data_IF_690906820653
#
_entry.id   IF_690906820653
#
_cell.length_a   1.000
_cell.length_b   1.000
_cell.length_c   1.000
_cell.angle_alpha   90.00
_cell.angle_beta   90.00
_cell.angle_gamma   90.00
#
_symmetry.space_group_name_H-M   'P 1'
#
loop_
_entity.id
_entity.type
_entity.pdbx_description
1 polymer ?
#
# COMPACT_ATOMS: atom_id res chain seq x y z
N UNK A 1 -13.14 -35.55 36.62
CA UNK A 1 -11.86 -35.98 37.14
C UNK A 1 -10.86 -35.14 36.89
N UNK A 2 -10.42 -35.19 35.45
CA UNK A 2 -9.23 -34.31 34.87
C UNK A 2 -9.20 -32.84 35.24
N UNK A 3 -10.24 -32.03 34.76
CA UNK A 3 -10.42 -30.75 34.87
C UNK A 3 -10.29 -30.41 37.17
N UNK A 4 -10.90 -31.27 37.69
CA UNK A 4 -9.76 -31.33 38.97
C UNK A 4 -8.38 -31.38 39.17
N UNK A 5 -8.19 -32.24 39.10
CA UNK A 5 -6.91 -32.18 38.84
C UNK A 5 -5.76 -31.00 38.28
N UNK A 6 -6.48 -30.50 36.68
CA UNK A 6 -6.04 -29.43 35.99
C UNK A 6 -6.23 -28.09 37.19
N UNK A 7 -7.32 -28.24 37.94
CA UNK A 7 -7.17 -26.92 38.35
C UNK A 7 -6.46 -27.23 39.89
N UNK A 8 -5.95 -27.95 40.39
CA UNK A 8 -5.31 -28.30 41.76
C UNK A 8 -3.65 -28.15 41.02
N UNK A 9 -3.22 -28.97 39.96
CA UNK A 9 -2.20 -28.71 39.49
C UNK A 9 -1.81 -27.14 38.85
N UNK A 10 -2.81 -26.15 38.92
CA UNK A 10 -2.58 -24.68 38.36
C UNK A 10 -1.94 -23.99 39.72
N UNK A 11 -2.82 -24.52 40.97
CA UNK A 11 -2.93 -23.42 42.26
C UNK A 11 -1.71 -23.84 43.38
N UNK A 12 -0.83 -25.17 42.77
CA UNK A 12 0.15 -25.78 43.49
C UNK A 12 1.22 -25.14 43.21
N UNK A 13 1.61 -24.10 41.81
CA UNK A 13 3.26 -24.26 41.75
C UNK A 13 2.53 -22.89 40.76
N UNK A 14 2.25 -21.41 41.01
CA UNK A 14 1.52 -20.57 40.54
C UNK A 14 2.53 -19.62 39.20
N UNK A 15 3.61 -19.60 40.20
CA UNK A 15 4.83 -18.79 39.93
C UNK A 15 5.87 -19.64 38.29
N UNK A 16 5.49 -20.67 38.21
CA UNK A 16 6.04 -21.56 37.06
C UNK A 16 4.76 -21.38 36.21
N UNK A 17 3.65 -21.68 36.28
CA UNK A 17 2.33 -21.57 35.28
C UNK A 17 2.22 -19.76 35.25
N UNK A 18 2.87 -18.79 35.70
CA UNK A 18 3.00 -17.41 35.10
C UNK A 18 3.93 -17.58 33.99
N UNK A 19 5.31 -18.36 34.32
CA UNK A 19 6.69 -18.23 33.61
C UNK A 19 5.81 -18.67 32.28
N UNK A 20 4.97 -19.74 32.80
CA UNK A 20 4.66 -20.42 30.97
C UNK A 20 3.29 -19.51 30.24
N UNK A 21 2.61 -18.61 31.15
CA UNK A 21 1.72 -17.87 30.44
C UNK A 21 2.53 -16.39 29.84
N UNK A 22 3.75 -15.54 30.40
CA UNK A 22 4.29 -14.81 30.36
C UNK A 22 5.41 -14.92 29.23
N UNK A 23 5.76 -16.69 28.82
CA UNK A 23 6.59 -16.82 27.47
C UNK A 23 5.23 -17.02 26.19
N UNK A 24 4.42 -17.25 26.78
CA UNK A 24 3.33 -17.47 25.54
C UNK A 24 2.84 -15.66 25.38
N UNK A 25 2.71 -15.44 26.16
CA UNK A 25 2.19 -14.02 26.12
C UNK A 25 3.12 -13.23 25.45
N UNK A 26 4.26 -13.33 25.51
CA UNK A 26 5.90 -12.38 25.00
C UNK A 26 5.59 -12.83 23.68
N UNK A 27 5.39 -13.62 23.27
CA UNK A 27 5.39 -14.78 21.83
C UNK A 27 4.13 -14.12 20.91
N UNK A 28 3.38 -14.35 21.65
CA UNK A 28 1.78 -14.18 20.81
C UNK A 28 1.66 -12.34 20.96
N UNK A 29 2.00 -11.76 21.61
CA UNK A 29 2.34 -10.00 21.57
C UNK A 29 2.70 -9.77 20.64
N UNK A 30 4.06 -10.32 20.01
CA UNK A 30 4.74 -10.16 19.49
C UNK A 30 4.33 -10.65 17.90
N UNK A 31 3.73 -11.74 17.68
CA UNK A 31 3.37 -12.40 16.67
C UNK A 31 2.19 -11.71 16.11
N UNK A 32 0.95 -11.00 16.92
CA UNK A 32 0.20 -10.20 17.27
C UNK A 32 0.21 -8.87 16.51
N UNK A 33 1.14 -8.00 17.50
CA UNK A 33 1.70 -7.07 16.67
C UNK A 33 2.13 -7.23 14.86
N UNK A 34 2.91 -7.67 14.81
CA UNK A 34 3.77 -7.95 13.51
C UNK A 34 2.86 -8.70 12.26
N UNK A 35 1.70 -9.17 12.68
CA UNK A 35 0.66 -9.54 12.07
C UNK A 35 -0.32 -8.46 12.07
N UNK A 36 -0.80 -7.91 12.66
CA UNK A 36 -1.51 -6.30 13.04
C UNK A 36 -0.84 -5.25 11.63
N UNK A 37 0.59 -5.09 11.79
CA UNK A 37 1.33 -4.21 11.19
C UNK A 37 1.30 -4.51 9.61
N UNK A 38 1.63 -5.95 9.89
CA UNK A 38 1.58 -6.48 7.84
C UNK A 38 0.69 -6.13 7.27
N UNK A 39 -0.85 -6.36 7.76
CA UNK A 39 -2.02 -6.55 7.10
C UNK A 39 -2.18 -4.73 7.24
N UNK A 40 -2.05 -4.25 8.05
CA UNK A 40 -2.54 -2.93 8.12
C UNK A 40 -1.93 -1.25 6.98
N UNK A 41 -0.42 -2.14 7.00
CA UNK A 41 0.46 -1.26 6.22
C UNK A 41 0.24 -1.58 4.85
N UNK A 42 -0.39 -2.80 4.16
CA UNK A 42 -0.97 -2.86 3.34
C UNK A 42 -2.44 -1.90 2.96
N UNK A 43 -3.21 -2.02 3.95
CA UNK A 43 -4.19 -1.31 3.25
C UNK A 43 -4.04 0.03 3.64
N UNK A 44 -3.30 0.95 4.46
CA UNK A 44 -2.95 2.71 4.48
C UNK A 44 -2.05 2.64 3.17
N UNK A 45 -0.93 1.82 3.00
CA UNK A 45 -0.57 2.03 1.59
C UNK A 45 -1.62 1.66 0.36
N UNK A 46 -2.27 1.50 0.23
CA UNK A 46 -3.12 1.01 -0.59
C UNK A 46 -4.02 2.44 -0.71
N UNK A 47 -4.21 2.71 0.13
CA UNK A 47 -5.39 4.49 0.34
C UNK A 47 -4.56 5.57 0.26
N UNK A 48 -3.10 5.60 0.55
CA UNK A 48 -2.33 6.51 0.08
C UNK A 48 -1.88 6.36 -1.58
N UNK A 49 -2.33 5.04 -2.27
CA UNK A 49 -1.64 4.97 -3.43
C UNK A 49 -2.89 5.45 -4.16
N UNK A 50 -4.39 5.09 -3.96
CA UNK A 50 -5.43 5.58 -4.66
C UNK A 50 -5.28 7.49 -4.58
N UNK A 51 -4.79 8.11 -3.74
CA UNK A 51 -4.45 9.38 -3.69
C UNK A 51 -3.26 9.83 -4.83
N UNK A 52 -2.64 9.20 -5.31
CA UNK A 52 -1.78 9.56 -6.46
C UNK A 52 -2.17 10.41 -7.69
N UNK A 53 -3.70 10.08 -7.92
CA UNK A 53 -4.26 10.59 -9.21
C UNK A 53 -3.72 10.09 -10.31
N UNK A 54 -3.48 10.65 -11.46
CA UNK A 54 -3.11 10.29 -12.87
C UNK A 54 -2.08 9.20 -12.74
N UNK A 55 -2.47 8.02 -12.90
CA UNK A 55 -1.93 6.27 -12.94
C UNK A 55 -1.13 6.91 -14.78
N UNK A 56 -1.41 6.85 -15.95
CA UNK A 56 -0.94 6.58 -17.11
C UNK A 56 -0.55 8.49 -17.16
N UNK A 57 0.33 8.62 -18.39
CA UNK A 57 0.77 9.42 -19.07
C UNK A 57 0.84 9.19 -20.42
N UNK A 58 0.36 10.43 -21.96
CA UNK A 58 0.62 10.28 -22.50
C UNK A 58 0.92 11.18 -23.46
N UNK A 59 2.09 10.91 -24.08
CA UNK A 59 3.00 12.02 -24.39
C UNK A 59 3.18 11.64 -26.12
N UNK A 60 3.79 12.35 -26.76
CA UNK A 60 3.83 12.49 -28.09
C UNK A 60 5.28 11.86 -28.59
N UNK A 61 4.83 10.52 -29.27
CA UNK A 61 5.76 9.64 -29.77
C UNK A 61 7.59 10.22 -29.91
N UNK A 62 7.56 11.36 -30.02
CA UNK A 62 8.77 12.00 -30.71
C UNK A 62 9.10 12.31 -29.32
N UNK A 63 8.69 12.64 -28.11
CA UNK A 63 9.52 12.64 -26.55
C UNK A 63 9.71 11.86 -25.83
N UNK A 64 8.58 10.77 -26.42
CA UNK A 64 9.11 9.57 -25.37
C UNK A 64 10.27 8.26 -26.06
N UNK A 65 10.48 8.86 -27.28
CA UNK A 65 11.64 7.99 -27.03
C UNK A 65 13.26 8.38 -26.99
N UNK A 66 13.40 9.65 -26.75
CA UNK A 66 14.20 10.13 -26.26
C UNK A 66 15.10 10.75 -24.93
N UNK A 67 14.29 10.07 -23.63
CA UNK A 67 14.89 10.40 -22.13
C UNK A 67 16.12 10.04 -22.25
N UNK A 68 16.65 8.65 -22.79
CA UNK A 68 17.77 7.99 -22.37
C UNK A 68 18.87 8.19 -22.69
N UNK A 69 19.17 9.04 -23.74
CA UNK A 69 20.20 9.44 -24.44
C UNK A 69 21.18 10.65 -24.24
N UNK A 70 20.15 11.91 -23.82
CA UNK A 70 21.02 12.98 -23.55
C UNK A 70 19.70 13.81 -22.24
N UNK A 71 21.04 13.59 -21.39
CA UNK A 71 20.20 14.17 -19.56
C UNK A 71 18.91 15.10 -19.76
N UNK A 72 18.15 14.94 -18.93
CA UNK A 72 17.21 15.76 -18.28
C UNK A 72 17.76 16.65 -18.12
N UNK A 73 18.34 18.04 -18.71
CA UNK A 73 18.41 19.15 -19.02
C UNK A 73 17.88 20.56 -20.18
N UNK A 74 17.69 21.22 -20.03
CA UNK A 74 16.72 22.12 -20.55
C UNK A 74 16.88 22.58 -21.78
N UNK A 75 17.88 21.56 -22.93
CA UNK A 75 18.12 22.31 -24.16
C UNK A 75 17.72 21.21 -25.09
N UNK A 76 16.40 20.88 -25.09
CA UNK A 76 16.37 19.81 -26.34
C UNK A 76 15.41 20.57 -27.23
N UNK A 77 15.81 21.13 -28.47
CA UNK A 77 15.00 22.16 -29.76
C UNK A 77 14.48 20.89 -30.39
N UNK A 78 13.82 20.04 -30.06
CA UNK A 78 12.95 19.18 -30.70
C UNK A 78 11.68 18.60 -29.42
N UNK A 79 11.65 19.31 -28.62
CA UNK A 79 10.49 19.28 -27.46
C UNK A 79 9.25 19.84 -27.98
N UNK A 80 9.88 21.24 -28.71
CA UNK A 80 9.08 22.42 -29.02
C UNK A 80 7.67 21.96 -30.32
N UNK A 81 8.23 20.34 -30.82
CA UNK A 81 8.18 20.53 -32.05
C UNK A 81 6.90 19.03 -32.18
N UNK A 82 6.93 18.40 -31.12
CA UNK A 82 5.92 17.17 -31.10
C UNK A 82 4.47 17.82 -30.06
N UNK A 83 3.92 17.91 -30.69
CA UNK A 83 2.91 18.40 -29.91
C UNK A 83 1.21 17.10 -30.32
N UNK A 84 0.27 16.71 -29.55
CA UNK A 84 -0.97 16.17 -29.97
C UNK A 84 -2.10 16.50 -30.14
N UNK A 85 -2.86 16.35 -31.25
CA UNK A 85 -3.96 17.17 -31.49
C UNK A 85 -4.96 16.71 -30.50
N UNK A 86 -5.51 18.14 -29.91
CA UNK A 86 -7.01 18.33 -29.17
C UNK A 86 -7.93 17.56 -29.18
N UNK A 87 -8.28 17.62 -30.68
CA UNK A 87 -9.42 17.00 -31.11
C UNK A 87 -9.59 15.65 -31.29
N UNK A 88 -8.34 14.55 -30.26
CA UNK A 88 -8.76 13.36 -30.49
C UNK A 88 -8.60 12.88 -28.80
N UNK A 89 -9.03 14.03 -28.26
CA UNK A 89 -9.30 13.76 -26.15
C UNK A 89 -10.88 13.16 -26.13
N UNK A 90 -11.23 13.36 -27.24
CA UNK A 90 -12.94 12.28 -27.36
C UNK A 90 -12.12 11.07 -27.19
N UNK A 91 -11.53 10.28 -28.09
CA UNK A 91 -11.65 8.99 -28.62
C UNK A 91 -10.84 8.59 -27.49
N UNK A 92 -10.51 9.06 -26.09
CA UNK A 92 -10.35 8.42 -25.09
C UNK A 92 -11.26 7.62 -24.22
N UNK A 93 -12.18 8.04 -24.60
CA UNK A 93 -13.58 7.72 -24.45
C UNK A 93 -14.42 6.19 -25.14
N UNK A 94 -13.46 5.60 -26.51
CA UNK A 94 -13.57 4.79 -27.05
C UNK A 94 -13.50 3.47 -26.83
N UNK A 95 -12.49 3.48 -25.94
CA UNK A 95 -11.64 2.13 -25.14
C UNK A 95 -12.28 1.24 -24.50
N UNK A 96 -12.20 0.23 -24.52
CA UNK A 96 -12.72 -0.93 -24.03
C UNK A 96 -13.35 -0.56 -21.79
N UNK A 97 -12.15 -0.25 -21.69
CA UNK A 97 -12.12 0.01 -20.39
C UNK A 97 -12.26 1.46 -20.22
N UNK A 98 -13.73 2.44 -21.19
CA UNK A 98 -13.93 3.70 -20.43
C UNK A 98 -14.41 3.92 -19.13
N UNK A 99 -15.39 3.13 -19.08
CA UNK A 99 -15.75 3.12 -18.21
C UNK A 99 -14.98 2.96 -16.27
N UNK A 100 -13.78 2.44 -16.59
CA UNK A 100 -12.85 2.21 -15.63
C UNK A 100 -12.20 4.11 -15.35
N UNK A 101 -12.09 4.31 -16.32
CA UNK A 101 -11.62 5.70 -16.81
C UNK A 101 -12.03 6.67 -16.04
N UNK A 102 -11.79 7.41 -14.25
CA UNK A 102 -12.26 8.05 -13.55
C UNK A 102 -12.01 9.46 -14.50
N UNK A 103 -11.06 10.47 -14.63
CA UNK A 103 -10.52 11.34 -15.81
C UNK A 103 -9.50 11.53 -15.98
N UNK A 104 -9.60 12.55 -17.06
CA UNK A 104 -8.11 12.99 -17.34
C UNK A 104 -8.25 14.31 -17.99
N UNK A 105 -6.61 14.86 -17.88
CA UNK A 105 -6.61 16.57 -18.07
C UNK A 105 -5.58 16.69 -19.08
N UNK A 106 -5.89 17.52 -20.24
CA UNK A 106 -4.78 17.50 -20.93
C UNK A 106 -3.35 18.87 -20.54
N UNK A 107 -2.08 18.69 -20.90
CA UNK A 107 -1.56 19.98 -20.47
C UNK A 107 -0.52 20.07 -21.87
N UNK A 108 -0.28 21.43 -21.83
CA UNK A 108 0.43 22.16 -22.43
C UNK A 108 1.43 23.25 -21.74
N UNK A 109 2.71 22.78 -22.25
CA UNK A 109 3.92 23.55 -21.21
C UNK A 109 4.45 24.50 -22.40
N UNK A 110 4.85 26.07 -21.66
CA UNK A 110 5.66 26.62 -22.70
C UNK A 110 6.15 27.87 -21.62
N UNK A 111 6.77 29.34 -22.48
CA UNK A 111 7.16 30.10 -21.45
C UNK A 111 6.66 31.18 -22.18
N UNK A 112 6.07 31.83 -21.53
CA UNK A 112 5.60 33.47 -21.80
C UNK A 112 5.65 34.30 -21.19
N UNK A 113 5.78 35.80 -21.42
CA UNK A 113 6.19 36.70 -20.87
C UNK A 113 5.23 37.88 -20.34
N UNK A 114 4.78 37.77 -18.76
CA UNK A 114 4.09 38.24 -17.79
C UNK A 114 4.62 39.79 -17.63
N UNK A 115 4.30 41.28 -17.68
CA UNK A 115 5.06 41.93 -17.06
C UNK A 115 6.23 42.38 -17.15
N UNK A 116 6.97 41.52 -18.37
CA UNK A 116 8.09 41.78 -18.14
C UNK A 116 9.34 40.71 -18.25
N UNK A 117 8.92 39.63 -17.38
CA UNK A 117 9.59 38.50 -17.09
C UNK A 117 9.15 37.36 -17.53
N UNK A 118 9.88 36.28 -18.19
CA UNK A 118 9.37 35.30 -18.53
C UNK A 118 8.57 34.26 -17.52
N UNK A 119 7.82 33.33 -17.71
CA UNK A 119 7.08 32.54 -16.96
C UNK A 119 6.78 31.21 -17.85
N UNK A 120 7.64 30.56 -16.59
CA UNK A 120 5.86 29.27 -17.61
C UNK A 120 4.91 29.04 -16.92
N UNK A 121 4.57 28.32 -17.74
CA UNK A 121 3.05 28.69 -18.13
C UNK A 121 2.69 27.15 -18.74
N UNK A 122 1.61 26.38 -17.90
CA UNK A 122 0.90 25.54 -17.99
C UNK A 122 -0.71 25.50 -18.46
N UNK A 123 -1.17 25.24 -19.24
CA UNK A 123 -2.04 25.08 -20.26
C UNK A 123 -2.83 23.96 -19.77
N UNK A 124 -4.23 23.48 -18.81
CA UNK A 124 -4.91 22.44 -19.05
C UNK A 124 -6.39 22.42 -18.35
N UNK A 125 -7.06 21.75 -18.31
CA UNK A 125 -8.63 21.58 -17.77
C UNK A 125 -8.51 21.57 -16.70
N UNK A 126 -9.59 22.71 -15.83
CA UNK A 126 -9.77 22.51 -15.04
C UNK A 126 -11.48 21.55 -14.17
N UNK A 127 -12.23 21.89 -14.91
CA UNK A 127 -13.16 21.16 -14.90
C UNK A 127 -13.96 21.46 -15.97
N UNK A 128 -13.73 20.76 -17.56
CA UNK A 128 -14.15 20.86 -18.76
C UNK A 128 -15.30 19.74 -18.67
N UNK A 129 -16.75 20.41 -19.33
CA UNK A 129 -17.30 19.22 -19.59
C UNK A 129 -17.11 18.34 -21.45
N UNK A 130 -17.46 17.24 -21.73
CA UNK A 130 -16.92 16.79 -22.90
C UNK A 130 -17.93 15.69 -23.41
N UNK A 131 -18.05 16.37 -24.45
CA UNK A 131 -19.68 15.65 -24.89
C UNK A 131 -19.50 14.13 -25.45
N UNK A 132 -19.30 12.98 -24.56
CA UNK A 132 -19.59 11.31 -24.44
C UNK A 132 -20.78 10.97 -25.28
N UNK A 133 -21.29 10.37 -26.26
CA UNK A 133 -22.14 9.75 -26.77
C UNK A 133 -22.99 9.36 -25.82
N UNK A 134 -22.79 8.27 -24.97
CA UNK A 134 -23.85 7.67 -24.00
C UNK A 134 -23.57 8.58 -21.91
N UNK A 135 -22.67 9.66 -22.16
CA UNK A 135 -23.13 10.53 -20.94
C UNK A 135 -22.68 12.09 -21.46
N UNK A 136 -23.79 12.28 -21.47
CA UNK A 136 -23.99 13.79 -21.80
C UNK A 136 -23.47 14.62 -20.96
N UNK A 137 -22.89 14.45 -19.40
CA UNK A 137 -23.18 15.11 -18.22
C UNK A 137 -21.73 14.79 -17.81
N UNK A 138 -20.74 14.06 -18.78
CA UNK A 138 -19.30 13.60 -17.79
C UNK A 138 -18.34 15.16 -18.22
N UNK A 139 -18.08 15.10 -17.04
CA UNK A 139 -16.84 16.31 -16.65
C UNK A 139 -15.61 15.57 -16.27
N UNK A 140 -14.40 16.28 -16.91
CA UNK A 140 -12.96 16.00 -16.62
C UNK A 140 -12.11 17.18 -16.42
N UNK A 141 -10.95 16.67 -15.79
CA UNK A 141 -10.03 17.48 -15.46
C UNK A 141 -9.46 17.69 -13.78
N UNK A 142 -8.21 18.28 -13.80
CA UNK A 142 -7.62 18.59 -12.43
C UNK A 142 -8.29 18.56 -11.43
N UNK A 143 -9.37 18.84 -11.29
CA UNK A 143 -10.28 19.07 -10.36
C UNK A 143 -10.78 17.21 -9.67
N UNK A 144 -10.26 16.26 -10.77
CA UNK A 144 -10.75 15.08 -10.86
C UNK A 144 -9.88 14.06 -10.97
N UNK A 145 -8.82 14.53 -11.40
CA UNK A 145 -7.32 13.68 -11.83
C UNK A 145 -6.23 14.19 -10.76
N UNK A 146 -6.41 15.18 -9.79
CA UNK A 146 -5.26 15.79 -9.30
C UNK A 146 -5.75 15.97 -7.53
N UNK A 147 -6.18 15.20 -7.14
CA UNK A 147 -7.13 15.35 -5.93
C UNK A 147 -6.19 15.99 -4.79
N UNK A 148 -5.12 15.56 -4.98
CA UNK A 148 -3.98 16.23 -3.89
C UNK A 148 -3.15 17.80 -4.25
N UNK A 149 -3.88 18.22 -5.09
CA UNK A 149 -3.78 19.49 -5.52
C UNK A 149 -4.69 20.59 -4.26
N UNK A 150 -3.68 21.56 -3.41
CA UNK A 150 -4.71 22.61 -2.39
C UNK A 150 -4.37 23.40 -3.40
N UNK A 151 -5.18 24.48 -2.69
CA UNK A 151 -5.94 25.46 -3.12
C UNK A 151 -6.40 26.79 -2.48
N UNK A 152 -5.05 27.77 -1.83
CA UNK A 152 -5.46 28.66 -1.44
C UNK A 152 -6.44 29.78 -2.03
N UNK A 153 -7.65 30.01 -1.99
CA UNK A 153 -8.39 30.75 -2.78
C UNK A 153 -9.28 29.66 -3.71
N UNK A 154 -10.17 29.83 -4.97
CA UNK A 154 -10.77 28.93 -5.44
C UNK A 154 -10.23 28.44 -6.81
N UNK A 155 -11.00 27.96 -7.03
CA UNK A 155 -10.82 26.99 -8.63
C UNK A 155 -11.20 27.60 -9.58
N UNK A 156 -10.10 27.75 -10.57
CA UNK A 156 -10.02 28.78 -12.11
C UNK A 156 -11.41 28.25 -12.81
N UNK A 157 -12.36 29.35 -13.52
CA UNK A 157 -13.64 28.47 -14.24
C UNK A 157 -12.42 28.55 -15.64
N UNK A 158 -12.59 27.71 -16.14
CA UNK A 158 -12.35 27.73 -17.65
C UNK A 158 -12.71 28.70 -18.79
N UNK A 159 -13.84 28.83 -18.87
CA UNK A 159 -14.40 29.80 -19.79
C UNK A 159 -13.72 31.18 -18.81
N UNK A 160 -13.73 31.75 -18.03
CA UNK A 160 -13.08 32.73 -17.66
C UNK A 160 -11.79 32.99 -17.77
N UNK A 161 -11.33 34.38 -18.14
CA UNK A 161 -9.74 34.64 -17.48
C UNK A 161 -9.19 34.59 -16.27
N UNK A 162 -8.86 33.13 -16.07
CA UNK A 162 -8.94 32.92 -14.15
C UNK A 162 -7.77 32.17 -14.09
N UNK A 163 -6.73 32.12 -13.64
CA UNK A 163 -5.34 31.62 -13.61
C UNK A 163 -5.23 30.80 -12.01
N UNK A 164 -4.25 30.37 -11.50
CA UNK A 164 -3.70 29.62 -10.62
C UNK A 164 -2.27 30.09 -10.50
N UNK A 165 -1.44 30.65 -9.98
CA UNK A 165 0.38 30.68 -9.51
C UNK A 165 0.26 29.53 -8.64
N UNK A 166 0.92 28.79 -9.19
CA UNK A 166 2.11 28.00 -8.23
C UNK A 166 2.76 28.80 -7.17
N UNK A 167 2.54 28.20 -6.01
CA UNK A 167 3.11 28.79 -5.11
C UNK A 167 4.99 29.45 -4.81
N UNK A 168 5.88 28.58 -5.30
CA UNK A 168 6.69 29.15 -5.17
C UNK A 168 7.03 30.51 -6.56
N UNK A 169 6.11 30.36 -7.58
CA UNK A 169 6.13 32.01 -8.55
C UNK A 169 5.34 32.54 -8.08
N UNK A 170 4.21 32.23 -6.81
CA UNK A 170 3.65 33.68 -6.16
C UNK A 170 4.24 33.82 -5.24
N UNK A 171 5.43 33.27 -4.58
CA UNK A 171 6.38 33.92 -3.52
C UNK A 171 7.33 35.00 -4.14
N UNK A 172 8.14 34.63 -5.34
CA UNK A 172 8.92 35.12 -5.88
C UNK A 172 8.10 36.13 -6.59
N UNK A 173 7.11 36.29 -6.82
CA UNK A 173 6.63 37.73 -7.60
C UNK A 173 5.85 38.14 -6.71
N UNK A 174 5.43 38.13 -5.48
CA UNK A 174 4.63 38.62 -4.38
C UNK A 174 3.32 38.50 -5.03
N UNK A 175 2.43 37.33 -5.78
CA UNK A 175 1.05 37.49 -6.31
C UNK A 175 0.65 36.77 -5.02
N UNK A 176 -1.02 37.32 -5.36
CA UNK A 176 -1.71 36.66 -3.70
C UNK A 176 -3.01 36.52 -4.56
N UNK A 177 -3.74 35.45 -4.27
CA UNK A 177 -5.25 35.35 -4.58
C UNK A 177 -6.39 36.86 -4.80
N UNK A 178 -6.63 37.19 -5.94
CA UNK A 178 -6.94 38.84 -6.73
C UNK A 178 -6.29 39.19 -7.19
N UNK A 179 -4.80 39.30 -7.23
CA UNK A 179 -4.04 39.52 -8.31
C UNK A 179 -4.34 39.80 -9.85
N UNK A 180 -4.69 40.98 -10.21
CA UNK A 180 -4.37 41.12 -11.91
C UNK A 180 -3.51 40.79 -12.44
N UNK A 181 -3.01 39.63 -13.48
CA UNK A 181 -1.71 40.22 -14.57
C UNK A 181 -2.51 40.36 -15.98
N UNK A 182 -1.52 41.09 -16.32
CA UNK A 182 -1.42 41.49 -17.68
C UNK A 182 -0.80 40.42 -19.05
N UNK A 183 -0.96 39.13 -19.38
CA UNK A 183 -0.90 38.33 -20.06
C UNK A 183 -0.97 38.94 -21.76
N UNK A 184 -0.34 39.16 -22.75
CA UNK A 184 -0.85 39.10 -23.94
C UNK A 184 -1.52 40.31 -24.17
N UNK A 185 -1.74 41.17 -23.77
CA UNK A 185 -2.60 42.34 -23.49
C UNK A 185 -3.71 41.96 -23.09
N UNK A 186 -4.30 40.81 -22.31
CA UNK A 186 -5.53 40.53 -21.93
C UNK A 186 -5.76 40.70 -20.32
N UNK A 187 -6.02 41.01 -19.44
CA UNK A 187 -5.92 40.95 -18.04
C UNK A 187 -6.47 39.34 -17.51
N UNK A 188 -5.58 39.05 -16.86
CA UNK A 188 -5.48 37.68 -16.31
C UNK A 188 -5.71 37.53 -14.78
N UNK A 189 -6.88 37.46 -14.26
CA UNK A 189 -6.66 37.12 -12.60
C UNK A 189 -6.52 36.10 -12.02
N UNK A 190 -5.70 36.22 -11.23
CA UNK A 190 -5.16 35.21 -10.25
C UNK A 190 -6.29 34.79 -9.16
N UNK A 191 -6.92 33.31 -9.23
CA UNK A 191 -7.94 32.81 -8.35
C UNK A 191 -7.40 32.41 -6.89
N UNK A 192 -6.26 31.55 -7.34
CA UNK A 192 -5.65 31.09 -6.01
C UNK A 192 -4.20 30.71 -5.96
N UNK A 193 -3.78 30.22 -4.89
CA UNK A 193 -2.34 29.53 -4.67
C UNK A 193 -2.33 28.04 -4.93
N UNK A 194 -1.70 27.32 -6.06
CA UNK A 194 -1.78 26.45 -5.88
C UNK A 194 -0.49 25.25 -5.29
N UNK A 195 -0.85 24.42 -3.97
CA UNK A 195 0.33 24.28 -3.82
C UNK A 195 -0.06 22.38 -4.19
N UNK A 196 0.92 21.81 -5.45
CA UNK A 196 1.03 20.65 -5.94
C UNK A 196 2.16 19.47 -5.77
N UNK A 197 3.33 20.33 -4.63
CA UNK A 197 4.62 19.08 -4.61
C UNK A 197 5.24 19.02 -5.93
N UNK A 198 4.80 19.34 -6.42
CA UNK A 198 5.44 19.32 -8.38
C UNK A 198 5.98 20.65 -9.28
N UNK A 199 6.26 20.15 -10.63
CA UNK A 199 6.71 21.36 -11.16
C UNK A 199 5.40 22.52 -11.15
N UNK A 200 4.57 22.44 -10.74
CA UNK A 200 3.30 22.96 -11.30
C UNK A 200 3.26 24.96 -10.58
N UNK A 201 3.90 24.24 -8.98
CA UNK A 201 4.61 25.03 -8.21
C UNK A 201 5.17 26.12 -8.72
N UNK A 202 6.24 26.20 -9.75
CA UNK A 202 7.14 27.18 -10.30
C UNK A 202 6.86 27.67 -11.59
N UNK A 203 5.04 27.33 -11.87
CA UNK A 203 4.59 28.16 -13.08
C UNK A 203 2.86 28.48 -12.99
N UNK A 204 2.65 29.48 -14.11
CA UNK A 204 1.66 29.61 -13.65
C UNK A 204 0.63 29.03 -13.97
N UNK A 205 -0.93 27.98 -13.70
CA UNK A 205 -1.28 27.37 -14.18
C UNK A 205 -2.85 28.06 -14.66
N UNK A 206 -3.73 27.74 -16.24
CA UNK A 206 -4.67 28.71 -17.06
C UNK A 206 -5.59 27.73 -17.76
N UNK A 207 -6.36 27.80 -17.81
CA UNK A 207 -7.35 27.49 -18.95
C UNK A 207 -6.43 26.80 -20.55
N UNK A 208 -6.68 25.50 -20.81
CA UNK A 208 -5.67 25.47 -22.18
C UNK A 208 -6.09 26.02 -23.06
N UNK A 209 -7.21 26.69 -23.64
CA UNK A 209 -7.34 27.39 -24.31
C UNK A 209 -6.86 28.87 -24.65
N UNK A 210 -6.56 29.25 -23.38
CA UNK A 210 -5.91 30.38 -23.10
C UNK A 210 -4.13 30.36 -23.68
N UNK A 211 -3.92 29.28 -23.22
CA UNK A 211 -2.52 29.09 -23.00
C UNK A 211 -1.97 28.54 -24.82
N UNK A 212 -2.89 28.02 -25.10
CA UNK A 212 -2.65 27.46 -26.53
C UNK A 212 -2.74 29.16 -27.44
N UNK A 213 -3.44 30.01 -27.53
CA UNK A 213 -3.61 30.88 -27.59
C UNK A 213 -1.98 31.87 -27.67
N UNK A 214 -1.18 32.12 -26.44
CA UNK A 214 -0.05 32.70 -26.15
C UNK A 214 0.67 32.10 -26.20
N UNK A 215 0.96 30.72 -26.60
CA UNK A 215 2.15 29.83 -27.29
C UNK A 215 1.63 29.92 -28.91
N UNK A 216 0.59 29.99 -29.50
CA UNK A 216 0.90 30.16 -30.78
C UNK A 216 0.19 28.53 -31.31
N UNK A 217 -0.37 28.09 -30.53
CA UNK A 217 -0.45 26.56 -30.84
C UNK A 217 -1.94 26.46 -30.75
N UNK A 218 -2.94 26.72 -31.49
CA UNK A 218 -4.14 26.45 -31.11
C UNK A 218 -4.57 25.23 -31.33
N UNK A 219 -5.57 24.30 -30.93
CA UNK A 219 -6.29 23.00 -31.07
C UNK A 219 -4.89 21.62 -30.97
N UNK A 220 -3.72 22.17 -30.14
CA UNK A 220 -2.80 21.33 -29.84
C UNK A 220 -2.39 21.15 -28.46
N UNK A 221 -2.08 20.18 -28.02
CA UNK A 221 -1.78 19.67 -26.67
C UNK A 221 0.28 19.09 -26.18
N UNK A 222 0.88 19.32 -24.94
CA UNK A 222 1.46 18.79 -24.84
C UNK A 222 1.50 17.52 -24.68
N UNK A 223 0.58 16.99 -23.68
CA UNK A 223 0.56 15.54 -23.04
C UNK A 223 -0.96 15.30 -22.27
N UNK A 224 -1.05 13.90 -22.14
CA UNK A 224 -2.43 14.13 -21.23
C UNK A 224 -2.03 13.35 -20.44
N UNK A 225 -2.31 13.32 -19.14
CA UNK A 225 -2.51 12.82 -17.78
C UNK A 225 -4.33 11.92 -17.92
N UNK A 226 -3.94 10.66 -17.38
CA UNK A 226 -5.14 10.24 -17.11
C UNK A 226 -5.26 9.49 -16.16
N UNK A 227 -6.03 8.87 -15.04
CA UNK A 227 -6.43 8.59 -13.95
C UNK A 227 -7.30 7.59 -14.50
N UNK A 228 -7.39 6.26 -13.80
CA UNK A 228 -7.74 5.14 -14.07
C UNK A 228 -7.95 4.19 -12.72
N UNK A 229 -9.17 3.49 -12.74
CA UNK A 229 -9.25 2.25 -11.55
C UNK A 229 -8.80 1.01 -12.28
N UNK A 230 -7.74 0.97 -11.65
CA UNK A 230 -6.49 -0.58 -12.10
C UNK A 230 -6.67 -1.50 -11.11
N UNK A 231 -6.55 -2.44 -11.75
CA UNK A 231 -6.38 -3.47 -10.55
C UNK A 231 -4.18 -4.07 -10.90
N UNK A 232 -3.60 -4.65 -9.37
CA UNK A 232 -2.82 -4.32 -9.64
C UNK A 232 -1.68 -5.35 -10.50
N UNK A 233 -0.68 -4.95 -10.77
CA UNK A 233 -0.25 -5.96 -11.92
C UNK A 233 0.95 -6.96 -11.87
N UNK A 234 0.53 -7.63 -12.36
CA UNK A 234 1.05 -9.35 -12.36
C UNK A 234 2.42 -9.78 -13.65
N UNK A 235 2.74 -10.68 -13.44
CA UNK A 235 4.07 -10.81 -14.26
C UNK A 235 3.45 -11.29 -15.63
N UNK A 236 2.01 -11.40 -15.63
CA UNK A 236 1.16 -11.38 -17.60
C UNK A 236 1.42 -10.27 -17.62
N UNK A 237 0.62 -9.11 -17.46
CA UNK A 237 0.82 -7.55 -17.41
C UNK A 237 2.69 -7.18 -17.54
N UNK A 238 3.38 -6.97 -16.74
CA UNK A 238 4.80 -7.09 -17.19
C UNK A 238 5.40 -7.40 -18.36
N UNK A 239 4.97 -8.84 -19.09
CA UNK A 239 5.36 -9.42 -19.77
C UNK A 239 4.72 -8.98 -21.37
N UNK A 240 3.48 -8.26 -21.12
CA UNK A 240 2.51 -7.68 -22.28
C UNK A 240 3.40 -6.29 -22.53
N UNK A 241 3.62 -5.62 -21.31
CA UNK A 241 4.20 -4.33 -21.63
C UNK A 241 5.82 -4.21 -22.32
N UNK A 242 6.21 -5.22 -22.52
CA UNK A 242 7.82 -5.55 -22.85
C UNK A 242 7.58 -5.93 -24.02
N UNK A 243 6.38 -6.59 -24.74
CA UNK A 243 6.16 -7.24 -26.57
C UNK A 243 5.04 -7.40 -26.17
N UNK A 244 3.97 -7.19 -26.46
CA UNK A 244 2.86 -6.99 -26.49
C UNK A 244 2.48 -8.30 -27.53
N UNK A 245 3.36 -8.53 -28.77
CA UNK A 245 2.97 -9.40 -30.04
C UNK A 245 3.87 -10.45 -29.68
N UNK A 246 4.21 -11.09 -28.30
CA UNK A 246 5.16 -11.83 -28.26
C UNK A 246 4.09 -13.26 -27.26
N UNK A 247 2.83 -12.56 -27.33
CA UNK A 247 1.78 -12.82 -26.24
C UNK A 247 1.23 -14.05 -27.44
N UNK A 248 0.66 -15.25 -26.61
CA UNK A 248 -0.33 -15.96 -27.18
C UNK A 248 -1.65 -15.36 -27.00
N UNK A 249 -2.51 -15.91 -28.50
CA UNK A 249 -3.92 -14.97 -28.44
C UNK A 249 -4.67 -15.31 -27.19
N UNK A 250 -4.76 -15.95 -26.85
CA UNK A 250 -5.58 -16.17 -25.35
C UNK A 250 -5.13 -15.64 -23.79
N UNK A 251 -3.62 -15.92 -24.03
CA UNK A 251 -2.95 -14.42 -23.13
C UNK A 251 -3.08 -13.35 -23.46
N UNK A 252 -2.83 -12.59 -24.39
CA UNK A 252 -2.92 -11.34 -25.41
C UNK A 252 -4.70 -11.43 -24.90
N UNK A 253 -5.78 -12.09 -24.90
CA UNK A 253 -6.92 -11.40 -24.88
C UNK A 253 -7.33 -11.28 -23.26
N UNK A 254 -6.74 -12.59 -22.57
CA UNK A 254 -6.62 -12.56 -20.53
C UNK A 254 -6.04 -10.80 -20.73
N UNK A 255 -5.34 -10.23 -20.86
CA UNK A 255 -4.06 -9.08 -20.37
C UNK A 255 -5.44 -7.88 -21.10
N UNK A 256 -5.67 -7.84 -22.25
CA UNK A 256 -6.22 -6.67 -22.83
C UNK A 256 -7.88 -6.58 -22.11
N UNK A 257 -8.35 -7.59 -21.85
CA UNK A 257 -9.86 -7.78 -20.93
C UNK A 257 -9.37 -7.89 -19.26
N UNK A 258 -8.36 -7.50 -19.20
CA UNK A 258 -8.17 -7.15 -17.69
C UNK A 258 -8.18 -5.67 -17.47
N UNK A 259 -8.38 -5.30 -16.27
CA UNK A 259 -8.08 -3.87 -15.87
C UNK A 259 -6.73 -3.37 -15.46
N UNK A 260 -6.00 -3.73 -16.05
CA UNK A 260 -4.36 -3.43 -15.95
C UNK A 260 -3.60 -2.22 -16.69
N UNK A 261 -2.83 -1.19 -15.46
CA UNK A 261 -2.47 -0.09 -15.99
C UNK A 261 -1.71 -0.18 -17.87
N UNK A 262 -1.06 -1.29 -17.72
CA UNK A 262 -0.65 -1.74 -19.11
C UNK A 262 -1.47 -1.77 -20.26
N UNK A 263 -2.47 -2.28 -20.10
CA UNK A 263 -3.56 -2.63 -20.95
C UNK A 263 -4.42 -1.19 -21.35
N UNK A 264 -4.72 -1.01 -20.56
CA UNK A 264 -5.64 0.71 -20.58
C UNK A 264 -4.67 1.73 -21.15
N UNK A 265 -3.24 1.87 -20.94
CA UNK A 265 -2.12 2.21 -21.64
C UNK A 265 -2.26 1.72 -23.26
N UNK A 266 -1.71 0.55 -23.68
CA UNK A 266 -2.03 0.27 -24.75
C UNK A 266 -3.04 0.28 -25.66
N UNK A 267 -4.70 0.43 -25.01
CA UNK A 267 -5.56 0.91 -25.52
C UNK A 267 -5.86 2.30 -25.99
N UNK A 268 -5.51 3.08 -25.29
CA UNK A 268 -5.17 4.55 -25.13
C UNK A 268 -4.32 5.07 -26.03
N UNK A 269 -2.97 4.09 -26.84
CA UNK A 269 -2.11 4.57 -27.17
C UNK A 269 -2.61 4.27 -28.93
N UNK A 270 -3.58 3.28 -29.00
CA UNK A 270 -4.30 3.09 -30.03
C UNK A 270 -5.70 3.74 -30.72
N UNK A 271 -5.89 4.26 -29.73
CA UNK A 271 -6.95 5.54 -29.87
C UNK A 271 -6.48 7.10 -30.39
N UNK A 272 -5.13 7.01 -29.71
CA UNK A 272 -4.72 8.99 -29.65
C UNK A 272 -3.14 8.35 -30.51
N UNK A 273 -3.23 8.93 -32.02
CA UNK A 273 -2.58 8.42 -33.06
C UNK A 273 -1.07 9.54 -32.60
N UNK A 274 0.09 8.76 -32.72
CA UNK A 274 1.31 9.87 -32.78
C UNK A 274 1.55 9.44 -30.91
N UNK A 275 1.08 9.17 -30.04
CA UNK A 275 1.99 9.29 -28.94
C UNK A 275 1.82 7.35 -28.15
N UNK A 276 2.55 8.08 -27.11
CA UNK A 276 2.69 7.23 -26.32
C UNK A 276 2.37 6.76 -24.73
N UNK A 277 1.69 5.79 -24.04
CA UNK A 277 0.90 6.00 -22.80
C UNK A 277 2.00 4.92 -22.13
N UNK A 278 2.46 6.08 -21.26
CA UNK A 278 3.60 5.40 -20.23
C UNK A 278 2.72 5.42 -19.02
N UNK A 279 2.75 4.11 -18.07
CA UNK A 279 2.55 4.33 -16.67
C UNK A 279 3.12 5.18 -15.76
N UNK A 280 2.54 6.22 -15.03
CA UNK A 280 3.14 6.90 -14.24
C UNK A 280 3.22 6.04 -12.78
N UNK A 281 4.73 5.57 -12.78
CA UNK A 281 4.77 4.70 -11.68
C UNK A 281 5.36 5.68 -10.55
N UNK A 282 4.36 6.73 -9.61
CA UNK A 282 4.66 7.18 -8.43
C UNK A 282 4.61 6.40 -7.64
N UNK A 283 6.18 6.37 -7.54
CA UNK A 283 6.56 4.74 -6.54
C UNK A 283 6.34 3.93 -5.97
N UNK A 284 4.76 3.20 -6.43
CA UNK A 284 3.59 1.72 -6.02
C UNK A 284 4.99 0.75 -6.46
N UNK A 285 5.44 0.46 -7.66
CA UNK A 285 5.51 -0.88 -8.27
C UNK A 285 7.34 -1.33 -7.33
N UNK A 286 7.83 0.02 -7.40
CA UNK A 286 9.18 -0.15 -6.91
C UNK A 286 8.69 -0.18 -5.33
N UNK A 287 8.13 0.37 -4.57
CA UNK A 287 7.35 -0.24 -2.93
C UNK A 287 6.36 -1.49 -2.51
N UNK A 288 6.15 -1.86 -3.67
CA UNK A 288 5.68 -3.23 -3.98
C UNK A 288 6.93 -4.42 -3.53
N UNK A 289 7.85 -4.15 -4.22
CA UNK A 289 8.95 -5.32 -4.28
C UNK A 289 9.72 -5.17 -2.55
N UNK A 290 9.68 -3.52 -2.13
CA UNK A 290 10.54 -3.21 -1.17
C UNK A 290 9.42 -3.64 0.24
N UNK A 291 8.12 -3.54 0.32
CA UNK A 291 6.61 -4.70 0.81
C UNK A 291 7.44 -5.67 0.91
N UNK A 292 7.08 -6.14 -0.15
CA UNK A 292 7.40 -7.82 -0.42
C UNK A 292 8.55 -8.04 0.66
N UNK A 293 10.30 -7.47 0.16
CA UNK A 293 11.19 -7.60 1.01
C UNK A 293 10.64 -7.54 2.56
N UNK A 294 10.24 -6.59 3.23
CA UNK A 294 9.51 -6.01 4.89
C UNK A 294 8.94 -7.17 5.17
N UNK A 295 7.91 -7.71 4.51
CA UNK A 295 6.59 -8.88 4.92
C UNK A 295 7.56 -10.16 4.98
N UNK A 296 8.61 -10.43 4.39
CA UNK A 296 9.78 -11.48 4.37
C UNK A 296 10.54 -11.72 5.57
N UNK A 297 10.83 -10.17 5.83
CA UNK A 297 11.96 -9.55 6.81
C UNK A 297 11.00 -10.22 8.00
N UNK A 298 9.91 -9.56 8.24
CA UNK A 298 8.54 -9.80 9.30
C UNK A 298 8.33 -11.15 9.51
N UNK A 299 7.89 -11.83 8.41
CA UNK A 299 7.56 -12.93 8.62
C UNK A 299 9.04 -14.31 9.31
N UNK A 300 10.16 -13.67 8.87
CA UNK A 300 11.24 -14.19 9.26
C UNK A 300 11.62 -14.18 10.82
N UNK A 301 11.28 -13.14 11.20
CA UNK A 301 11.86 -12.50 12.68
C UNK A 301 10.49 -13.24 13.69
N UNK A 302 9.41 -13.10 13.01
CA UNK A 302 8.47 -14.01 13.82
C UNK A 302 8.28 -15.32 13.84
N UNK A 303 9.12 -15.73 12.85
CA UNK A 303 9.36 -17.36 12.71
C UNK A 303 9.89 -17.88 13.87
N UNK A 304 11.21 -16.84 14.01
CA UNK A 304 12.44 -17.49 14.64
C UNK A 304 11.86 -16.82 16.09
N UNK A 305 10.76 -15.89 16.35
CA UNK A 305 10.21 -15.36 17.80
C UNK A 305 9.54 -17.10 18.18
N UNK A 306 8.39 -17.80 17.43
CA UNK A 306 7.81 -18.42 17.71
C UNK A 306 8.72 -20.22 17.95
N UNK A 307 10.12 -20.10 17.26
CA UNK A 307 10.58 -21.13 17.57
C UNK A 307 11.11 -20.68 19.32
N UNK A 308 11.67 -19.82 19.21
CA UNK A 308 12.30 -19.45 20.65
C UNK A 308 11.63 -19.73 21.80
N UNK A 309 10.35 -19.35 21.47
CA UNK A 309 8.72 -19.46 22.33
C UNK A 309 8.86 -21.05 22.61
N UNK A 310 8.88 -22.31 21.04
CA UNK A 310 8.57 -23.47 21.74
C UNK A 310 9.54 -23.67 22.45
N UNK A 311 10.92 -23.80 22.40
CA UNK A 311 12.23 -23.90 23.06
C UNK A 311 11.96 -23.99 24.63
N UNK A 312 11.69 -22.72 24.88
CA UNK A 312 10.78 -21.88 26.16
C UNK A 312 9.85 -23.15 26.61
N UNK A 313 8.97 -23.09 26.08
CA UNK A 313 8.23 -24.10 26.76
C UNK A 313 8.60 -25.49 27.06
N UNK A 314 9.11 -26.14 26.06
CA UNK A 314 9.47 -27.34 26.00
C UNK A 314 10.54 -27.66 27.36
N UNK A 315 11.56 -26.24 27.26
CA UNK A 315 12.62 -26.45 28.44
C UNK A 315 11.85 -26.20 29.84
N UNK A 316 10.31 -25.47 30.06
CA UNK A 316 9.71 -25.08 31.13
C UNK A 316 8.86 -26.54 31.21
N UNK A 317 8.18 -27.35 30.40
CA UNK A 317 7.55 -28.21 30.94
C UNK A 317 8.35 -29.46 30.98
N UNK A 318 10.05 -29.57 30.57
CA UNK A 318 10.82 -30.61 30.82
C UNK A 318 11.17 -30.50 32.86
N UNK A 319 11.31 -29.29 32.54
CA UNK A 319 11.68 -29.03 34.20
C UNK A 319 10.14 -29.41 35.01
N UNK A 320 9.38 -28.73 35.14
CA UNK A 320 8.00 -29.44 35.79
C UNK A 320 7.86 -31.09 35.54
N UNK A 321 7.90 -31.69 34.92
CA UNK A 321 8.04 -33.21 34.39
C UNK A 321 9.05 -33.69 35.81
N UNK A 322 10.26 -33.16 35.60
CA UNK A 322 11.10 -33.48 36.90
C UNK A 322 10.79 -33.40 38.13
N UNK A 323 10.42 -31.96 38.45
CA UNK A 323 9.89 -31.53 39.70
C UNK A 323 9.04 -32.81 40.44
N UNK A 324 7.73 -33.21 38.79
CA UNK A 324 6.79 -33.87 39.72
C UNK A 324 6.88 -35.23 39.41
N UNK A 325 7.93 -35.64 38.81
CA UNK A 325 8.25 -37.69 39.03
C UNK A 325 7.44 -38.13 39.04
N UNK A 326 8.01 -37.82 40.82
CA UNK A 326 7.44 -38.91 42.07
C UNK A 326 6.10 -38.92 41.82
N UNK A 327 5.10 -37.87 41.41
CA UNK A 327 3.59 -37.73 41.57
C UNK A 327 3.39 -38.64 40.13
N UNK A 328 4.10 -38.48 39.09
CA UNK A 328 3.96 -39.21 38.09
C UNK A 328 4.26 -40.52 38.26
N UNK A 329 4.91 -40.97 38.63
CA UNK A 329 5.84 -42.34 39.13
C UNK A 329 4.59 -42.95 40.06
N UNK A 330 3.92 -42.43 41.23
CA UNK A 330 2.85 -42.69 41.82
C UNK A 330 1.83 -42.89 40.87
N UNK A 331 1.83 -42.04 40.14
CA UNK A 331 -0.09 -42.35 39.02
C UNK A 331 0.23 -43.30 38.21
N UNK A 332 1.29 -43.68 37.46
CA UNK A 332 1.74 -45.11 37.12
C UNK A 332 1.75 -46.22 37.90
N UNK A 333 2.01 -46.11 39.35
CA UNK A 333 2.09 -47.00 40.27
C UNK A 333 0.75 -48.09 40.29
N UNK A 334 -0.07 -46.78 40.53
CA UNK A 334 -1.71 -47.03 40.67
C UNK A 334 -2.27 -47.29 39.54
N UNK A 335 -1.78 -47.68 38.44
CA UNK A 335 -2.21 -47.89 37.08
C UNK A 335 -2.70 -46.91 35.80
N UNK A 336 -2.74 -45.60 36.16
CA UNK A 336 -2.42 -44.51 34.99
C UNK A 336 -1.51 -45.07 33.99
N UNK A 337 -2.78 -44.69 32.76
CA UNK A 337 -2.42 -45.10 31.73
C UNK A 337 -1.09 -43.68 31.36
N UNK A 338 -0.12 -43.84 30.65
CA UNK A 338 0.40 -42.92 30.09
C UNK A 338 0.01 -41.82 29.06
N UNK A 339 -1.42 -42.32 28.30
CA UNK A 339 -1.97 -40.99 27.76
C UNK A 339 -2.78 -40.40 28.45
N UNK A 340 -3.12 -40.87 29.41
CA UNK A 340 -4.02 -40.09 30.78
C UNK A 340 -3.04 -38.81 30.87
N UNK A 341 -2.08 -39.19 31.48
CA UNK A 341 -0.74 -37.92 31.88
C UNK A 341 -0.31 -37.20 30.73
N UNK A 342 -0.28 -37.64 29.78
CA UNK A 342 0.70 -36.54 28.66
C UNK A 342 -0.35 -36.14 28.40
N UNK A 343 -2.13 -36.80 28.08
CA UNK A 343 -3.28 -35.37 28.25
C UNK A 343 -3.30 -34.58 29.29
N UNK A 344 -3.19 -34.45 30.31
CA UNK A 344 -3.10 -33.66 31.43
C UNK A 344 -1.83 -32.86 31.23
N UNK A 345 -0.75 -32.59 30.78
CA UNK A 345 0.19 -31.83 30.30
C UNK A 345 -0.02 -30.80 29.46
N UNK A 346 -0.72 -31.42 27.92
CA UNK A 346 -1.33 -30.98 27.37
C UNK A 346 -2.18 -29.76 27.45
N UNK A 347 -3.07 -30.36 28.21
CA UNK A 347 -4.32 -29.04 28.77
C UNK A 347 -3.76 -28.05 29.87
N UNK A 348 -2.94 -28.46 29.91
CA UNK A 348 -1.82 -27.61 31.11
C UNK A 348 -1.12 -26.16 30.18
N UNK A 349 -0.69 -26.93 29.26
CA UNK A 349 0.20 -25.92 27.92
C UNK A 349 -1.00 -25.79 27.34
N UNK A 350 -2.27 -26.07 26.98
CA UNK A 350 -3.14 -25.66 26.52
C UNK A 350 -3.84 -23.96 27.07
N UNK A 351 -4.48 -24.58 28.28
CA UNK A 351 -4.63 -23.14 29.02
C UNK A 351 -3.64 -22.39 29.17
N UNK A 352 -2.65 -22.43 29.36
CA UNK A 352 -1.40 -21.44 29.53
C UNK A 352 -1.04 -20.68 28.37
N UNK A 353 -1.10 -21.24 27.30
CA UNK A 353 -1.04 -20.80 25.89
C UNK A 353 -2.38 -19.61 25.41
N UNK A 354 -3.95 -20.41 25.89
CA UNK A 354 -4.80 -19.76 25.73
C UNK A 354 -4.88 -18.35 26.91
N UNK A 355 -4.58 -18.05 27.91
CA UNK A 355 -4.40 -17.10 29.03
C UNK A 355 -3.21 -16.02 28.38
N UNK A 356 -2.17 -16.51 28.01
CA UNK A 356 -1.10 -15.69 27.28
C UNK A 356 -1.15 -15.17 26.13
N UNK A 357 -1.83 -16.30 25.22
CA UNK A 357 -2.50 -15.89 23.48
C UNK A 357 -3.29 -14.54 23.58
N UNK A 358 -4.86 -14.70 24.76
CA UNK A 358 -5.38 -13.53 24.89
C UNK A 358 -5.07 -12.39 25.17
N UNK A 359 -3.94 -12.49 26.66
CA UNK A 359 -3.25 -11.22 26.74
C UNK A 359 -2.65 -10.59 25.88
N UNK A 360 -1.88 -11.49 25.16
CA UNK A 360 -0.88 -11.59 24.28
C UNK A 360 -1.29 -10.45 22.97
N UNK A 361 -2.60 -10.78 22.63
CA UNK A 361 -3.48 -10.29 21.82
C UNK A 361 -3.63 -8.79 22.43
N UNK A 362 -3.97 -8.66 23.25
CA UNK A 362 -4.38 -7.11 23.61
C UNK A 362 -3.09 -6.00 23.59
N UNK A 363 -1.87 -6.90 24.34
CA UNK A 363 -0.78 -6.16 24.42
C UNK A 363 -0.60 -6.19 22.80
N UNK A 364 -0.35 -6.63 22.32
CA UNK A 364 0.42 -6.89 20.40
C UNK A 364 -0.68 -5.46 20.01
N UNK A 365 -1.96 -5.88 19.94
CA UNK A 365 -2.50 -4.41 19.46
C UNK A 365 -2.47 -3.12 20.24
N UNK A 366 -1.91 -2.75 21.33
CA UNK A 366 -1.02 -1.95 22.35
C UNK A 366 -0.50 -1.51 21.33
N UNK A 367 0.73 -2.10 21.34
CA UNK A 367 2.21 -2.07 20.69
C UNK A 367 2.29 -1.48 18.86
N UNK A 368 1.10 -2.34 18.21
CA UNK A 368 0.92 -1.78 16.68
C UNK A 368 -0.06 -0.34 16.53
N UNK A 369 -0.75 -0.21 17.32
CA UNK A 369 -1.19 0.82 17.62
C UNK A 369 -0.06 2.12 17.94
N UNK A 370 0.66 1.76 18.65
CA UNK A 370 2.10 3.04 19.24
C UNK A 370 3.21 2.70 17.63
N UNK A 371 3.18 1.78 17.11
CA UNK A 371 3.81 1.72 15.96
C UNK A 371 3.08 2.09 14.66
N UNK A 372 1.74 2.35 14.70
CA UNK A 372 0.76 3.09 13.65
C UNK A 372 1.14 4.44 14.06
N UNK A 373 0.73 5.04 15.42
CA UNK A 373 0.35 6.24 15.31
C UNK A 373 2.36 7.02 14.67
N UNK A 374 3.30 6.42 15.44
CA UNK A 374 4.94 6.81 15.17
C UNK A 374 5.22 6.93 13.72
N UNK A 375 5.02 6.05 12.66
CA UNK A 375 4.93 5.99 11.46
C UNK A 375 3.97 6.43 10.09
N UNK A 376 2.82 6.40 10.76
CA UNK A 376 1.98 7.06 9.73
C UNK A 376 1.06 8.17 10.18
N UNK A 377 1.09 8.69 11.58
CA UNK A 377 0.32 9.51 12.64
C UNK A 377 -1.17 8.76 12.53
N UNK A 378 -1.38 8.00 12.21
CA UNK A 378 -2.65 7.56 12.47
C UNK A 378 -2.91 6.11 13.12
N UNK A 379 -3.70 5.49 13.88
CA UNK A 379 -3.75 4.70 14.45
C UNK A 379 -4.37 3.01 13.68
N UNK A 380 -3.51 2.40 13.91
CA UNK A 380 -3.50 1.21 12.74
C UNK A 380 -5.15 0.04 13.07
N UNK A 381 -6.04 -0.08 12.56
CA UNK A 381 -7.25 -0.64 12.17
C UNK A 381 -7.60 -1.84 13.32
N UNK A 382 -8.64 -2.55 13.70
CA UNK A 382 -8.47 -3.43 14.34
C UNK A 382 -9.04 -4.28 13.39
N UNK A 383 -7.69 -5.42 12.97
CA UNK A 383 -8.54 -6.71 12.43
C UNK A 383 -9.08 -8.20 13.25
N UNK A 384 -10.25 -7.72 13.24
CA UNK A 384 -10.88 -9.33 13.58
C UNK A 384 -10.65 -10.90 13.60
N UNK A 385 -9.67 -10.94 12.16
CA UNK A 385 -9.25 -11.99 12.08
C UNK A 385 -7.51 -12.55 12.78
N UNK A 386 -7.19 -11.27 13.02
CA UNK A 386 -6.11 -11.48 13.86
C UNK A 386 -5.84 -12.23 15.26
N UNK A 387 -7.19 -12.23 15.61
CA UNK A 387 -7.34 -12.67 17.60
C UNK A 387 -7.76 -14.20 17.07
N UNK A 388 -8.30 -14.75 15.99
CA UNK A 388 -8.38 -16.13 16.47
C UNK A 388 -7.04 -17.13 15.72
N UNK A 389 -6.51 -16.59 14.54
CA UNK A 389 -5.17 -16.53 14.14
C UNK A 389 -4.18 -16.96 15.24
N UNK A 390 -3.62 -15.75 15.95
CA UNK A 390 -2.43 -15.46 16.94
C UNK A 390 -3.00 -16.70 18.33
N UNK A 391 -4.43 -17.24 18.49
CA UNK A 391 -5.11 -17.92 19.43
C UNK A 391 -4.52 -19.98 19.14
N UNK A 392 -4.53 -19.33 17.53
CA UNK A 392 -4.43 -20.96 16.82
C UNK A 392 -2.71 -21.44 17.02
N UNK A 393 -2.19 -20.24 16.64
CA UNK A 393 -0.52 -20.28 16.31
C UNK A 393 -0.10 -20.63 18.03
N UNK A 394 -0.15 -19.64 18.75
CA UNK A 394 0.39 -19.87 19.94
C UNK A 394 0.08 -20.93 21.11
N UNK A 395 -1.26 -21.76 20.44
CA UNK A 395 -1.78 -23.24 20.87
C UNK A 395 -0.99 -24.30 20.05
N UNK A 396 -0.89 -24.22 18.93
CA UNK A 396 0.27 -25.36 18.62
C UNK A 396 1.55 -24.94 18.57
N UNK A 397 1.91 -23.77 19.04
CA UNK A 397 3.72 -23.92 19.47
C UNK A 397 3.59 -24.47 20.90
N UNK A 398 2.45 -24.00 21.82
CA UNK A 398 2.66 -24.94 23.40
C UNK A 398 2.38 -26.16 23.18
N UNK A 399 1.44 -26.54 22.29
CA UNK A 399 1.53 -28.06 21.88
C UNK A 399 2.69 -28.64 21.32
N UNK A 400 3.62 -28.15 20.44
CA UNK A 400 4.60 -28.84 19.95
C UNK A 400 5.99 -28.42 20.80
N UNK A 401 5.93 -27.43 21.75
CA UNK A 401 7.05 -27.47 22.73
C UNK A 401 7.01 -28.36 23.60
N UNK A 402 5.58 -29.18 24.26
CA UNK A 402 4.90 -29.68 24.33
C UNK A 402 5.61 -31.22 24.56
N UNK A 403 5.56 -31.48 23.21
CA UNK A 403 5.24 -33.06 22.41
C UNK A 403 6.87 -33.60 23.11
N UNK A 404 7.99 -33.56 22.81
CA UNK A 404 9.25 -33.26 23.65
C UNK A 404 8.98 -33.94 24.85
N UNK A 405 8.80 -33.30 25.91
CA UNK A 405 9.01 -33.62 27.24
C UNK A 405 7.39 -34.44 27.74
N UNK A 406 6.54 -34.38 26.57
CA UNK A 406 5.11 -35.44 26.72
C UNK A 406 6.00 -36.95 26.59
N UNK A 407 6.72 -37.00 25.17
CA UNK A 407 7.35 -38.35 25.06
C UNK A 407 8.34 -39.23 26.41
N UNK A 408 8.86 -38.16 27.03
CA UNK A 408 9.83 -38.39 27.92
C UNK A 408 8.94 -38.95 29.23
N UNK A 409 7.69 -38.92 29.15
CA UNK A 409 6.69 -39.08 30.44
C UNK A 409 6.73 -41.00 30.09
N UNK A 410 6.43 -41.86 28.85
CA UNK A 410 6.52 -42.47 28.70
C UNK A 410 7.48 -43.80 29.45
N UNK A 411 8.50 -42.88 28.95
CA UNK A 411 10.26 -43.71 29.66
C UNK A 411 10.31 -43.46 31.08
N UNK A 412 9.65 -42.84 31.91
CA UNK A 412 10.06 -42.87 33.24
C UNK A 412 9.62 -44.37 34.05
N UNK A 413 10.20 -45.34 34.54
CA UNK A 413 9.94 -46.07 35.39
C UNK A 413 9.62 -45.76 36.78
N UNK A 414 8.43 -46.16 37.19
CA UNK A 414 7.73 -45.94 38.53
C UNK A 414 9.25 -46.42 39.62
N UNK A 415 9.61 -47.65 39.49
CA UNK A 415 10.58 -48.17 40.43
C UNK A 415 11.86 -46.85 40.62
N UNK A 416 12.31 -46.53 39.47
CA UNK A 416 13.48 -45.37 39.28
C UNK A 416 13.09 -44.32 40.19
N UNK A 417 12.13 -43.71 39.94
CA UNK A 417 11.79 -42.16 40.36
C UNK A 417 11.26 -41.85 41.96
N UNK A 418 10.58 -43.69 42.38
CA UNK A 418 10.46 -43.51 43.37
C UNK A 418 11.91 -44.40 44.78
N UNK A 419 12.43 -44.94 44.12
CA UNK A 419 13.55 -45.28 44.83
C UNK A 419 14.70 -43.81 44.69
N UNK A 420 14.48 -43.42 44.08
CA UNK A 420 15.47 -42.07 43.74
C UNK A 420 16.44 -42.12 42.94
N UNK A 421 16.75 -42.91 41.83
CA UNK A 421 17.70 -42.99 41.12
C UNK A 421 16.92 -42.34 39.76
N UNK A 422 17.80 -41.15 39.58
CA UNK A 422 17.76 -39.97 38.32
C UNK A 422 17.63 -40.47 37.24
#
# INVERSE_FOLDING_TARGET
MILRMLRQSWRRNPRRKLLAVATVFLAASLLSALMLVSIDIGDQMAKEMKSYGANILLEPAGQAVLPSLLGEGEDNPLTEQSTLPEAELPNLMEIFWRNDLVGFAPLLGGEIAVEGANVRVIGTFFDQPLAVPDDPGYHTGQKIISPYWQIDGRWPDDARAEALAGAELAARHGWTPGTQLNVGGEPLLITGILHSGGDEEAALVAPLARVQTWLGQPGRIGSIRVSALTVPENELSRRALRNPDALDAETYDQWYCTAYVSSIAHQLEEVVSGSIARPIWQVAASEGVIIDKIQWLLIMATGAALIAAAMGIASLMTSTLIERAKEIGLMKAMGAHDWRIALLFYAEAAMSSLAGGVLGCLAGWGLARAIGWQLFGEALAFSWIVVPAVLLVSLLIALAGTWFPARRIVRLYPAEVLYGRQ
#
